data_IF_714394153624
#
_entry.id   IF_714394153624
#
_cell.length_a   1.000
_cell.length_b   1.000
_cell.length_c   1.000
_cell.angle_alpha   90.00
_cell.angle_beta   90.00
_cell.angle_gamma   90.00
#
_symmetry.space_group_name_H-M   'P 1'
#
loop_
_entity.id
_entity.type
_entity.pdbx_description
1 polymer ?
#
# COMPACT_ATOMS: atom_id res chain seq x y z
N UNK A 1 21.72 -16.63 20.43
CA UNK A 1 22.03 -15.66 20.15
C UNK A 1 22.52 -15.72 18.78
N UNK A 2 22.06 -15.67 17.38
CA UNK A 2 22.41 -16.16 16.14
C UNK A 2 22.53 -14.77 15.27
N UNK A 3 23.97 -14.03 15.80
CA UNK A 3 24.10 -12.76 14.85
C UNK A 3 24.19 -12.81 13.28
N UNK A 4 22.84 -12.49 12.25
CA UNK A 4 23.23 -13.01 11.02
C UNK A 4 23.94 -11.07 10.58
N UNK A 5 24.85 -11.45 9.91
CA UNK A 5 25.71 -10.14 9.36
C UNK A 5 24.72 -9.81 8.16
N UNK A 6 25.02 -8.49 7.57
CA UNK A 6 23.99 -8.14 6.50
C UNK A 6 25.03 -8.61 5.52
N UNK A 7 24.16 -9.38 4.57
CA UNK A 7 24.99 -9.86 3.07
C UNK A 7 25.25 -8.63 2.41
N UNK A 8 25.99 -8.25 1.84
CA UNK A 8 26.34 -7.29 0.61
C UNK A 8 25.71 -7.97 -0.50
N UNK A 9 24.99 -7.29 -1.08
CA UNK A 9 24.57 -7.48 -3.13
C UNK A 9 25.50 -8.79 -3.83
N UNK A 10 24.50 -9.76 -3.51
CA UNK A 10 24.39 -10.88 -4.60
C UNK A 10 22.92 -11.75 -4.73
N UNK A 11 21.46 -10.80 -4.88
CA UNK A 11 20.73 -10.45 -4.22
C UNK A 11 19.70 -10.78 -5.38
N UNK A 12 19.25 -11.85 -6.22
CA UNK A 12 18.13 -12.02 -7.23
C UNK A 12 17.27 -13.41 -7.33
N UNK A 13 17.99 -14.17 -7.49
CA UNK A 13 17.63 -15.52 -7.56
C UNK A 13 17.17 -16.05 -6.25
N UNK A 14 18.00 -15.83 -5.28
CA UNK A 14 17.63 -16.88 -4.15
C UNK A 14 16.41 -16.01 -3.23
N UNK A 15 16.54 -14.54 -3.96
CA UNK A 15 15.65 -14.15 -2.69
C UNK A 15 14.34 -14.24 -3.38
N UNK A 16 14.21 -13.79 -4.76
CA UNK A 16 12.61 -14.34 -5.32
C UNK A 16 12.59 -15.55 -4.97
N UNK A 17 13.47 -16.86 -5.37
CA UNK A 17 12.39 -17.83 -4.69
C UNK A 17 12.15 -17.82 -3.59
N UNK A 18 12.86 -17.50 -2.50
CA UNK A 18 12.71 -17.26 -1.11
C UNK A 18 11.19 -16.31 -0.63
N UNK A 19 11.17 -15.59 -1.21
CA UNK A 19 9.77 -14.67 -1.45
C UNK A 19 8.19 -15.67 -1.88
N UNK A 20 8.65 -16.14 -3.25
CA UNK A 20 7.71 -16.95 -3.88
C UNK A 20 7.41 -18.21 -3.26
N UNK A 21 8.09 -18.73 -2.29
CA UNK A 21 8.00 -20.01 -1.68
C UNK A 21 7.26 -19.63 0.08
N UNK A 22 7.51 -18.46 0.33
CA UNK A 22 6.64 -17.87 1.43
C UNK A 22 5.36 -16.97 1.73
N UNK A 23 5.41 -17.03 0.32
CA UNK A 23 3.74 -15.93 0.44
C UNK A 23 3.17 -16.13 -1.07
N UNK A 24 1.75 -16.17 -1.16
CA UNK A 24 1.46 -15.92 -2.43
C UNK A 24 1.71 -14.22 -2.97
N UNK A 25 2.01 -14.49 -4.39
CA UNK A 25 2.13 -12.81 -4.76
C UNK A 25 0.87 -12.77 -5.90
N UNK A 26 0.09 -11.68 -6.34
CA UNK A 26 -0.78 -11.61 -7.12
C UNK A 26 -0.43 -10.21 -7.74
N UNK A 27 -0.06 -9.64 -8.95
CA UNK A 27 0.07 -8.68 -9.63
C UNK A 27 -0.79 -8.62 -10.71
N UNK A 28 -1.80 -7.11 -10.78
CA UNK A 28 -2.42 -6.85 -11.52
C UNK A 28 -1.24 -5.59 -12.21
N UNK A 29 -1.86 -5.51 -13.75
CA UNK A 29 -0.79 -5.23 -14.35
C UNK A 29 -1.16 -3.37 -14.16
N UNK A 30 -2.65 -3.75 -14.69
CA UNK A 30 -3.30 -2.24 -15.01
C UNK A 30 -4.95 -2.56 -14.59
N UNK A 31 -5.15 -1.09 -13.79
CA UNK A 31 -6.46 -1.37 -13.29
C UNK A 31 -7.01 -0.12 -14.81
N UNK A 32 -6.54 0.75 -15.47
CA UNK A 32 -7.07 1.17 -16.46
C UNK A 32 -7.19 0.84 -17.97
N UNK A 33 -7.22 -0.57 -18.25
CA UNK A 33 -7.30 -1.56 -19.39
C UNK A 33 -7.74 -0.48 -20.71
N UNK A 34 -8.89 0.24 -20.66
CA UNK A 34 -8.97 0.32 -21.81
C UNK A 34 -8.87 2.35 -22.53
N UNK A 35 -7.87 2.67 -21.41
CA UNK A 35 -7.62 3.76 -21.60
C UNK A 35 -6.16 3.97 -21.68
N UNK A 36 -5.43 3.16 -21.56
CA UNK A 36 -3.53 3.37 -22.04
C UNK A 36 -3.39 3.88 -23.57
N UNK A 37 -4.16 3.31 -24.45
CA UNK A 37 -4.16 3.75 -26.04
C UNK A 37 -4.68 5.15 -26.14
N UNK A 38 -4.99 6.07 -25.32
CA UNK A 38 -5.31 7.28 -25.50
C UNK A 38 -4.35 8.33 -24.50
N UNK A 39 -2.77 7.67 -23.93
CA UNK A 39 -2.12 8.27 -22.79
C UNK A 39 -1.10 8.77 -24.32
N UNK A 40 -1.15 10.15 -24.24
CA UNK A 40 1.03 11.06 -24.99
C UNK A 40 1.58 10.57 -24.49
N UNK A 41 2.91 10.12 -25.45
CA UNK A 41 4.57 10.05 -24.48
C UNK A 41 4.98 11.10 -23.79
N UNK A 42 3.95 12.49 -23.80
CA UNK A 42 4.72 12.99 -23.08
C UNK A 42 4.23 13.34 -21.68
N UNK A 43 3.25 12.62 -21.15
CA UNK A 43 1.77 12.45 -20.03
C UNK A 43 1.00 13.57 -19.41
N UNK A 44 1.16 14.47 -21.05
CA UNK A 44 -0.15 16.00 -21.04
C UNK A 44 -1.14 15.58 -21.31
N UNK A 45 -1.77 14.27 -22.29
CA UNK A 45 -3.12 13.99 -22.51
C UNK A 45 -3.64 12.73 -21.74
N UNK A 46 -5.10 12.95 -22.16
CA UNK A 46 -5.78 12.03 -20.98
C UNK A 46 -5.92 10.50 -21.14
N UNK A 47 -6.18 9.70 -20.38
CA UNK A 47 -5.79 8.27 -19.65
C UNK A 47 -5.70 7.91 -18.70
N UNK A 48 -5.83 9.26 -17.31
CA UNK A 48 -5.59 9.50 -16.24
C UNK A 48 -6.95 8.67 -15.57
N UNK A 49 -8.04 9.02 -16.27
CA UNK A 49 -9.02 8.98 -15.82
C UNK A 49 -9.85 7.64 -16.56
N UNK A 50 -10.83 6.90 -15.68
CA UNK A 50 -11.14 5.56 -16.67
C UNK A 50 -12.04 6.15 -17.68
N UNK A 51 -12.72 5.36 -18.56
CA UNK A 51 -13.50 5.47 -19.89
C UNK A 51 -14.72 6.18 -19.65
N UNK A 52 -15.07 6.29 -18.18
CA UNK A 52 -15.98 7.30 -18.16
C UNK A 52 -15.64 8.78 -17.38
N UNK A 53 -14.15 9.03 -17.38
CA UNK A 53 -13.97 10.76 -17.07
C UNK A 53 -13.81 10.21 -15.51
N UNK A 54 -13.71 9.00 -15.22
CA UNK A 54 -13.59 9.32 -13.14
C UNK A 54 -11.88 8.75 -12.74
N UNK A 55 -11.64 9.74 -12.26
CA UNK A 55 -10.24 9.52 -10.93
C UNK A 55 -10.49 8.22 -10.44
N UNK A 56 -10.00 7.48 -10.83
CA UNK A 56 -9.69 5.95 -9.96
C UNK A 56 -9.62 6.40 -8.70
N UNK A 57 -8.26 6.64 -8.34
CA UNK A 57 -7.68 7.38 -7.26
C UNK A 57 -8.07 8.20 -6.37
N UNK A 58 -9.74 8.87 -6.59
CA UNK A 58 -10.71 9.44 -6.20
C UNK A 58 -12.03 9.27 -5.76
N UNK A 59 -12.11 7.57 -6.45
CA UNK A 59 -13.11 7.14 -6.53
C UNK A 59 -13.82 5.70 -5.42
N UNK A 60 -12.85 5.92 -4.43
CA UNK A 60 -12.67 4.92 -3.66
C UNK A 60 -13.57 5.65 -2.05
N UNK A 61 -14.17 4.50 -1.41
CA UNK A 61 -14.90 5.13 0.03
C UNK A 61 -13.69 6.38 1.01
N UNK A 62 -13.90 7.34 1.48
CA UNK A 62 -12.96 7.77 2.24
C UNK A 62 -13.70 7.42 3.64
N UNK A 63 -12.29 7.46 4.77
CA UNK A 63 -12.83 7.10 6.04
C UNK A 63 -13.46 7.95 6.70
N UNK A 64 -13.21 9.81 6.20
CA UNK A 64 -14.47 11.02 6.72
C UNK A 64 -15.21 10.71 6.19
N UNK A 65 -15.76 10.49 4.88
CA UNK A 65 -17.24 10.90 4.42
C UNK A 65 -17.47 9.16 3.84
N UNK A 66 -18.11 8.59 4.47
CA UNK A 66 -18.71 7.21 3.99
C UNK A 66 -19.78 6.93 4.86
N UNK A 67 -20.72 6.36 4.36
CA UNK A 67 -21.76 5.71 5.11
C UNK A 67 -22.25 4.36 4.51
N UNK A 68 -22.29 3.25 5.48
CA UNK A 68 -22.89 1.82 5.32
C UNK A 68 -23.66 1.91 3.82
N UNK A 69 -24.71 2.76 3.48
CA UNK A 69 -25.42 2.28 2.77
C UNK A 69 -25.31 3.21 1.26
N UNK A 70 -23.68 3.50 1.41
CA UNK A 70 -23.16 4.28 0.36
C UNK A 70 -22.24 3.84 -0.39
N UNK A 71 -21.59 2.70 0.50
CA UNK A 71 -19.94 2.32 0.10
C UNK A 71 -19.76 2.32 -1.66
N UNK A 72 -21.14 1.56 -2.14
CA UNK A 72 -21.48 1.19 -3.73
C UNK A 72 -21.81 2.43 -4.26
N UNK A 73 -22.03 3.60 -4.19
CA UNK A 73 -22.98 4.39 -4.61
C UNK A 73 -22.18 5.43 -5.21
N UNK A 74 -22.21 5.69 -6.39
CA UNK A 74 -21.43 6.27 -7.55
C UNK A 74 -19.71 5.97 -8.21
N UNK A 75 -19.36 4.96 -7.77
CA UNK A 75 -18.55 3.74 -7.85
C UNK A 75 -18.13 3.43 -9.40
N UNK A 76 -17.22 3.87 -10.17
CA UNK A 76 -16.75 3.06 -11.18
C UNK A 76 -16.97 1.61 -11.35
N UNK A 77 -16.93 1.08 -12.21
CA UNK A 77 -16.99 -0.44 -12.06
C UNK A 77 -15.56 -0.96 -11.90
N UNK A 78 -14.43 -0.42 -12.42
CA UNK A 78 -13.11 -0.93 -11.95
C UNK A 78 -13.02 -0.52 -10.50
N UNK A 79 -13.84 0.40 -9.59
CA UNK A 79 -13.10 0.93 -8.52
C UNK A 79 -14.23 -0.45 -7.51
N UNK A 80 -15.23 -0.82 -7.82
CA UNK A 80 -16.17 -2.08 -7.06
C UNK A 80 -15.32 -2.94 -7.44
N UNK A 81 -14.80 -3.50 -8.85
CA UNK A 81 -14.12 -4.54 -9.10
C UNK A 81 -13.03 -4.79 -8.05
N UNK A 82 -12.43 -3.89 -7.26
CA UNK A 82 -11.06 -4.04 -7.07
C UNK A 82 -11.37 -4.01 -5.27
N UNK A 83 -12.29 -3.46 -5.06
CA UNK A 83 -13.19 -3.52 -3.62
C UNK A 83 -13.75 -4.63 -3.17
N UNK A 84 -14.16 -5.22 -4.34
CA UNK A 84 -14.28 -6.91 -4.51
C UNK A 84 -12.90 -7.49 -4.27
N UNK A 85 -12.38 -7.84 -4.99
CA UNK A 85 -10.94 -8.40 -4.57
C UNK A 85 -10.26 -8.42 -3.46
N UNK A 86 -10.23 -6.94 -3.42
CA UNK A 86 -9.16 -6.34 -1.51
C UNK A 86 -10.22 -7.64 -0.52
N UNK A 87 -11.56 -7.12 -0.55
CA UNK A 87 -12.19 -7.65 0.20
C UNK A 87 -12.26 -9.56 0.20
N UNK A 88 -12.63 -10.13 -0.70
CA UNK A 88 -12.94 -11.23 -0.46
C UNK A 88 -11.67 -12.30 -0.29
N UNK A 89 -9.97 -11.48 -0.59
CA UNK A 89 -9.08 -12.15 -0.55
C UNK A 89 -8.16 -11.81 0.72
N UNK A 90 -7.45 -12.79 1.85
CA UNK A 90 -6.88 -11.79 2.97
C UNK A 90 -5.74 -10.96 2.97
N UNK A 91 -5.60 -10.08 1.62
CA UNK A 91 -4.69 -9.70 1.54
C UNK A 91 -3.83 -8.63 2.46
N UNK A 92 -2.45 -8.59 2.94
CA UNK A 92 -1.43 -8.24 4.07
C UNK A 92 -0.33 -7.19 3.75
N UNK A 93 -0.01 -7.09 2.70
CA UNK A 93 0.53 -6.37 2.50
C UNK A 93 0.25 -6.09 0.60
N UNK A 94 -0.05 -4.46 0.39
CA UNK A 94 0.10 -4.04 -0.91
C UNK A 94 0.97 -2.68 -1.48
N UNK A 95 0.89 -2.45 -2.89
CA UNK A 95 1.31 -1.29 -3.04
C UNK A 95 0.81 -1.30 -4.32
N UNK A 96 0.53 0.27 -4.83
CA UNK A 96 -0.28 0.47 -6.12
C UNK A 96 0.96 1.47 -6.49
N UNK A 97 1.18 1.64 -7.85
CA UNK A 97 1.99 2.58 -8.72
C UNK A 97 2.02 3.18 -9.46
N UNK A 98 2.55 4.52 -9.48
CA UNK A 98 2.27 5.93 -9.96
C UNK A 98 3.19 6.74 -10.67
N UNK A 99 2.97 7.11 -11.64
CA UNK A 99 4.38 8.40 -12.19
C UNK A 99 3.46 9.67 -12.28
N UNK A 100 4.38 10.52 -12.33
CA UNK A 100 4.75 12.61 -12.12
C UNK A 100 5.06 12.68 -10.77
N UNK A 101 5.59 11.80 -10.42
CA UNK A 101 6.72 12.26 -9.39
C UNK A 101 8.08 11.39 -9.12
N UNK A 102 8.52 11.47 -8.09
CA UNK A 102 9.37 9.78 -7.57
C UNK A 102 9.57 10.11 -6.05
N UNK A 103 8.82 9.43 -4.96
CA UNK A 103 8.51 9.81 -4.03
C UNK A 103 7.85 8.23 -3.34
N UNK A 104 8.00 7.80 -2.31
CA UNK A 104 7.27 6.69 -1.28
C UNK A 104 5.68 7.65 -0.81
N UNK A 105 4.52 7.52 -0.64
CA UNK A 105 4.18 7.90 -0.14
C UNK A 105 3.06 6.86 0.98
N UNK A 106 2.68 7.21 1.78
CA UNK A 106 2.05 6.67 2.97
C UNK A 106 0.82 7.03 3.46
N UNK A 107 0.02 6.17 3.95
CA UNK A 107 -1.13 6.77 4.68
C UNK A 107 -1.32 7.51 5.86
N UNK A 108 -2.14 8.68 6.05
CA UNK A 108 -2.98 9.06 5.19
C UNK A 108 -2.92 9.51 4.15
N UNK A 109 -3.80 9.73 2.78
CA UNK A 109 -3.40 9.98 2.31
C UNK A 109 -4.64 11.44 2.09
N UNK A 110 -5.88 11.77 2.87
CA UNK A 110 -6.38 12.89 3.42
C UNK A 110 -6.15 13.23 4.69
N UNK A 111 -6.61 14.39 5.02
CA UNK A 111 -6.42 15.35 6.56
C UNK A 111 -8.22 15.16 6.67
N UNK A 112 -8.13 15.54 8.49
CA UNK A 112 -9.25 14.92 9.28
C UNK A 112 -9.93 16.79 8.40
N UNK A 113 -11.28 16.45 7.90
CA UNK A 113 -12.09 17.78 7.62
C UNK A 113 -12.44 18.84 8.60
N UNK A 114 -12.04 18.12 9.60
CA UNK A 114 -12.49 19.15 11.07
C UNK A 114 -11.63 20.03 11.22
N UNK A 115 -10.57 19.95 10.81
CA UNK A 115 -8.93 20.84 10.89
C UNK A 115 -9.02 21.91 10.46
N UNK A 116 -10.43 21.63 9.05
CA UNK A 116 -10.22 23.40 7.87
C UNK A 116 -9.42 23.44 7.21
N UNK A 117 -7.97 22.51 7.14
CA UNK A 117 -6.97 22.79 6.68
C UNK A 117 -6.31 21.53 5.92
N UNK A 118 -5.99 22.06 4.34
CA UNK A 118 -5.43 20.57 3.88
C UNK A 118 -3.36 20.33 3.67
N UNK A 119 -3.33 19.46 3.24
CA UNK A 119 -1.95 19.34 3.27
C UNK A 119 -0.92 19.40 4.67
N UNK A 120 -1.71 18.80 5.61
CA UNK A 120 -1.29 18.61 6.82
C UNK A 120 -1.04 16.86 6.97
N UNK A 121 -0.04 16.80 8.03
CA UNK A 121 0.82 15.26 8.19
C UNK A 121 -0.87 14.60 8.60
N UNK A 122 -1.56 13.60 8.19
CA UNK A 122 -2.07 12.64 8.80
C UNK A 122 -1.91 11.24 9.17
N UNK A 123 -1.64 11.46 10.63
CA UNK A 123 -0.92 9.91 11.14
C UNK A 123 -2.03 9.18 11.26
N UNK A 124 -1.10 7.81 10.87
CA UNK A 124 -2.17 6.66 10.63
C UNK A 124 -1.95 5.75 12.14
N UNK A 125 -2.88 4.87 12.69
CA UNK A 125 -2.60 4.23 13.92
C UNK A 125 -1.09 3.41 13.53
N UNK A 126 -0.90 2.85 12.61
CA UNK A 126 0.56 1.63 12.12
C UNK A 126 1.50 3.11 11.54
N UNK A 127 1.55 4.37 11.51
CA UNK A 127 2.04 5.18 11.05
C UNK A 127 3.83 4.48 10.97
N UNK A 128 4.59 4.51 12.46
CA UNK A 128 6.16 3.90 12.13
C UNK A 128 6.20 2.59 11.42
N UNK A 129 5.44 2.13 11.02
CA UNK A 129 5.62 0.98 10.33
C UNK A 129 5.26 1.70 8.63
N UNK A 130 4.34 1.64 8.55
CA UNK A 130 4.10 2.62 7.29
C UNK A 130 5.29 3.07 6.73
N UNK A 131 5.71 4.27 7.63
CA UNK A 131 7.08 4.83 7.40
C UNK A 131 8.52 4.24 6.95
N UNK A 132 8.82 3.17 7.92
CA UNK A 132 9.91 1.88 7.53
C UNK A 132 9.54 1.65 6.31
N UNK A 133 8.49 0.73 5.99
CA UNK A 133 8.10 0.46 4.48
C UNK A 133 8.47 1.10 3.22
N UNK A 134 7.85 2.64 3.19
CA UNK A 134 8.03 3.48 2.63
C UNK A 134 9.96 3.74 2.67
N UNK A 135 10.56 4.18 3.43
CA UNK A 135 11.59 4.26 4.12
C UNK A 135 12.59 3.16 3.39
N UNK A 136 12.26 2.07 3.00
CA UNK A 136 13.06 0.73 2.79
C UNK A 136 12.86 0.61 1.57
N UNK A 137 11.74 0.98 0.88
CA UNK A 137 11.68 0.85 -0.50
C UNK A 137 12.38 1.79 -1.49
N UNK A 138 12.57 3.67 -0.13
CA UNK A 138 13.02 4.67 -1.22
C UNK A 138 14.36 4.48 -1.04
N UNK A 139 15.14 4.25 -0.10
CA UNK A 139 16.78 3.79 0.18
C UNK A 139 17.25 2.78 -0.44
N UNK A 140 16.32 1.85 -1.23
CA UNK A 140 16.73 1.12 -2.48
C UNK A 140 16.84 1.38 -3.96
N UNK A 141 15.81 2.31 -4.03
CA UNK A 141 16.05 3.43 -5.40
C UNK A 141 17.05 4.40 -5.26
N UNK A 142 17.83 4.32 -5.93
CA UNK A 142 18.88 5.14 -6.29
C UNK A 142 18.68 6.83 -6.43
N UNK A 143 17.46 7.13 -7.31
CA UNK A 143 16.26 8.19 -7.48
C UNK A 143 15.51 8.40 -6.75
N UNK A 144 14.70 7.79 -6.33
CA UNK A 144 14.02 7.91 -4.60
C UNK A 144 14.89 8.07 -3.79
N UNK A 145 15.53 7.81 -3.38
CA UNK A 145 16.15 7.96 -1.98
C UNK A 145 17.19 8.56 -2.10
N UNK A 146 17.32 9.77 -3.58
CA UNK A 146 18.33 10.71 -3.32
C UNK A 146 17.34 12.34 -2.30
N UNK A 147 16.00 12.20 -2.35
CA UNK A 147 15.15 12.46 -2.61
C UNK A 147 14.94 14.02 -2.85
N UNK A 148 15.72 14.13 -4.04
CA UNK A 148 15.71 15.10 -5.21
C UNK A 148 15.70 14.55 -6.52
N UNK A 149 14.60 14.04 -7.04
CA UNK A 149 14.20 13.24 -8.56
C UNK A 149 15.00 14.11 -9.03
N UNK A 150 14.68 15.90 -9.18
CA UNK A 150 14.97 17.00 -10.35
C UNK A 150 13.81 16.63 -11.68
N UNK A 151 12.56 16.32 -10.89
CA UNK A 151 11.28 16.44 -11.57
C UNK A 151 10.71 17.79 -11.81
N UNK A 152 9.98 17.77 -13.07
CA UNK A 152 10.23 19.94 -13.45
C UNK A 152 9.57 20.38 -12.84
N UNK A 153 8.63 20.17 -11.74
CA UNK A 153 7.64 20.66 -10.75
C UNK A 153 8.31 21.02 -9.25
N UNK A 154 10.15 20.73 -9.47
CA UNK A 154 11.08 20.79 -8.34
C UNK A 154 10.64 19.98 -6.93
N UNK A 155 9.64 19.44 -7.20
CA UNK A 155 9.59 18.72 -5.47
C UNK A 155 10.53 18.54 -5.08
N UNK A 156 11.16 17.91 -3.65
CA UNK A 156 12.05 17.27 -2.55
C UNK A 156 11.40 16.80 -1.50
N UNK A 157 11.72 15.44 -1.47
CA UNK A 157 11.44 14.97 -0.05
C UNK A 157 12.24 14.34 0.49
N UNK A 158 12.58 14.30 1.32
CA UNK A 158 13.61 13.95 2.58
C UNK A 158 13.92 12.94 2.73
N UNK A 159 14.75 11.80 1.87
CA UNK A 159 14.42 10.49 2.27
C UNK A 159 13.75 9.77 1.32
N UNK A 160 13.27 10.27 0.58
CA UNK A 160 12.35 10.01 -0.94
C UNK A 160 10.89 9.47 -0.79
N UNK A 161 10.60 10.07 1.09
CA UNK A 161 9.50 9.11 1.75
C UNK A 161 8.41 10.71 1.82
N UNK A 162 7.12 10.68 1.88
CA UNK A 162 6.04 11.31 2.62
C UNK A 162 4.68 10.65 3.03
N UNK A 163 4.25 11.65 3.66
CA UNK A 163 3.25 11.12 4.28
C UNK A 163 1.85 11.38 2.77
N UNK A 164 0.98 10.92 2.50
CA UNK A 164 -0.01 11.59 1.78
C UNK A 164 -0.59 12.56 1.73
N UNK A 165 -1.43 12.84 2.91
CA UNK A 165 -2.12 14.15 3.10
C UNK A 165 -1.09 15.35 3.39
N UNK A 166 0.26 15.23 4.03
CA UNK A 166 0.93 16.42 4.12
C UNK A 166 1.84 16.67 3.32
N UNK A 167 2.12 15.74 1.84
CA UNK A 167 2.17 15.97 0.36
C UNK A 167 0.82 16.87 -0.03
N UNK A 168 -0.19 16.43 -0.53
CA UNK A 168 -1.54 16.87 -0.74
C UNK A 168 -2.88 16.10 -0.74
N UNK A 169 -3.57 16.38 -0.06
CA UNK A 169 -5.17 15.78 0.34
C UNK A 169 -5.69 15.21 -1.04
N UNK A 170 -5.84 13.99 -0.87
CA UNK A 170 -6.35 12.84 -1.58
C UNK A 170 -7.73 11.58 -1.45
N UNK A 171 -8.55 12.61 -1.03
CA UNK A 171 -9.70 11.30 -0.93
C UNK A 171 -10.41 10.79 -1.68
N UNK A 172 -10.92 9.73 -1.24
CA UNK A 172 -11.25 8.65 -2.06
C UNK A 172 -9.85 7.44 -2.60
N UNK A 173 -9.21 7.82 -1.54
CA UNK A 173 -7.66 6.47 -2.38
C UNK A 173 -7.90 5.19 -2.04
N UNK A 174 -7.35 4.43 -3.12
CA UNK A 174 -7.60 2.82 -3.09
C UNK A 174 -6.41 2.52 -2.03
N UNK A 175 -5.41 3.82 -1.02
CA UNK A 175 -4.65 3.28 -0.71
C UNK A 175 -5.02 3.42 1.03
N UNK A 176 -5.86 4.46 1.18
CA UNK A 176 -6.41 4.32 2.61
C UNK A 176 -7.70 3.54 2.75
N UNK A 177 -8.44 3.26 1.54
CA UNK A 177 -9.55 2.02 1.18
C UNK A 177 -8.51 0.89 1.65
N UNK A 178 -7.76 0.49 1.60
CA UNK A 178 -6.90 -0.88 1.97
C UNK A 178 -6.61 -0.76 3.16
N UNK A 179 -6.27 0.03 3.60
CA UNK A 179 -5.87 0.31 5.17
C UNK A 179 -7.29 0.07 5.72
N UNK A 180 -8.01 1.16 5.84
CA UNK A 180 -9.27 1.42 6.49
C UNK A 180 -10.25 0.26 6.63
N UNK A 181 -10.79 -0.13 5.56
CA UNK A 181 -11.39 -0.89 4.96
C UNK A 181 -11.29 -2.33 4.74
N UNK A 182 -9.83 -3.29 5.16
CA UNK A 182 -9.30 -4.47 5.07
C UNK A 182 -8.29 -4.46 5.75
N UNK A 183 -7.94 -5.72 5.58
CA UNK A 183 -6.66 -5.81 6.32
C UNK A 183 -5.17 -5.57 6.38
N UNK A 184 -4.91 -4.64 4.97
CA UNK A 184 -4.09 -4.78 4.30
C UNK A 184 -3.43 -3.35 3.84
N UNK A 185 -2.25 -3.93 4.32
CA UNK A 185 -1.25 -2.30 4.19
C UNK A 185 -0.71 -2.13 3.16
N UNK A 186 -1.19 -0.64 2.69
CA UNK A 186 -1.02 -0.43 0.99
C UNK A 186 -0.41 1.09 1.11
N UNK A 187 0.84 0.88 0.23
CA UNK A 187 1.87 1.75 0.07
C UNK A 187 1.85 2.75 -1.06
N UNK A 188 1.93 4.07 -1.89
CA UNK A 188 1.63 4.29 -3.11
C UNK A 188 3.04 4.58 -3.26
N UNK A 189 3.74 4.49 -4.42
CA UNK A 189 4.83 4.04 -4.90
C UNK A 189 4.85 5.24 -6.38
N UNK A 190 5.39 6.27 -5.73
CA UNK A 190 5.40 7.23 -7.44
C UNK A 190 7.16 6.91 -8.15
N UNK A 191 7.06 6.46 -9.25
CA UNK A 191 8.42 5.71 -9.88
C UNK A 191 8.93 6.62 -10.63
N UNK A 192 8.48 7.43 -11.48
CA UNK A 192 9.19 8.25 -12.66
C UNK A 192 8.35 9.52 -12.59
N UNK A 193 9.36 10.76 -13.01
CA UNK A 193 8.64 12.00 -13.14
C UNK A 193 8.22 12.30 -14.33
N UNK A 194 8.30 11.50 -15.49
CA UNK A 194 7.05 11.33 -16.73
C UNK A 194 6.73 9.94 -16.38
N UNK A 195 5.23 10.25 -16.40
CA UNK A 195 3.86 9.60 -16.31
C UNK A 195 4.27 8.56 -17.51
N UNK A 196 4.38 8.66 -18.67
CA UNK A 196 4.86 8.09 -20.02
C UNK A 196 5.77 7.84 -19.93
N UNK A 197 6.80 7.18 -20.04
CA UNK A 197 8.11 7.25 -20.39
C UNK A 197 8.48 6.49 -22.00
N UNK A 198 9.33 6.41 -22.53
CA UNK A 198 9.52 6.17 -23.53
C UNK A 198 9.90 4.73 -23.36
N UNK A 199 9.34 3.44 -24.32
CA UNK A 199 9.62 2.02 -24.25
C UNK A 199 11.52 2.01 -23.60
N UNK A 200 12.39 2.44 -24.47
CA UNK A 200 13.72 2.99 -24.47
C UNK A 200 14.18 2.74 -22.65
N UNK A 201 13.63 3.64 -21.66
CA UNK A 201 13.89 4.07 -20.22
C UNK A 201 13.52 2.74 -19.81
N UNK A 202 12.37 1.92 -19.95
CA UNK A 202 11.62 0.57 -18.77
C UNK A 202 13.34 -0.38 -18.96
N UNK A 203 13.94 -0.27 -19.05
CA UNK A 203 14.99 -1.01 -18.70
C UNK A 203 15.93 -0.47 -17.17
N UNK A 204 15.87 0.90 -17.36
CA UNK A 204 16.70 1.54 -16.49
C UNK A 204 16.03 1.86 -15.16
N UNK A 205 13.84 1.67 -15.46
CA UNK A 205 13.29 2.15 -14.52
C UNK A 205 13.20 0.86 -13.56
N UNK A 206 13.28 -0.28 -14.36
CA UNK A 206 13.65 -1.54 -13.78
C UNK A 206 14.66 -1.91 -12.86
N UNK A 207 16.32 -1.60 -13.77
CA UNK A 207 16.90 -1.74 -12.72
C UNK A 207 17.32 -0.50 -11.41
N UNK A 208 16.65 0.65 -11.55
CA UNK A 208 16.58 1.48 -9.98
C UNK A 208 15.38 0.63 -9.03
N UNK A 209 13.91 -0.15 -9.73
CA UNK A 209 13.14 -0.74 -8.68
C UNK A 209 13.37 -2.16 -8.18
N UNK A 210 14.08 -3.10 -9.03
CA UNK A 210 13.77 -4.14 -8.86
C UNK A 210 14.33 -4.48 -7.24
N UNK A 211 15.36 -3.71 -6.75
CA UNK A 211 15.73 -4.19 -5.10
C UNK A 211 14.61 -3.94 -4.58
N UNK A 212 13.84 -2.93 -4.50
CA UNK A 212 13.07 -2.01 -3.75
C UNK A 212 11.66 -2.87 -3.72
N UNK A 213 11.66 -3.66 -4.72
CA UNK A 213 10.32 -4.26 -5.04
C UNK A 213 10.35 -5.46 -4.14
N UNK A 214 11.89 -6.26 -4.19
CA UNK A 214 11.88 -7.47 -4.00
C UNK A 214 11.42 -7.62 -2.33
N UNK A 215 12.64 -6.07 -1.98
CA UNK A 215 12.65 -6.10 -0.69
C UNK A 215 11.34 -5.71 0.26
N UNK A 216 10.32 -4.97 -0.63
CA UNK A 216 8.55 -4.45 -0.06
C UNK A 216 8.36 -5.64 -0.05
N UNK A 217 8.13 -6.88 -1.29
CA UNK A 217 7.66 -7.88 -1.04
C UNK A 217 7.68 -8.83 0.46
N UNK A 218 9.38 -9.12 0.30
CA UNK A 218 9.59 -9.59 1.71
C UNK A 218 9.04 -9.31 3.07
N UNK A 219 8.50 -8.14 3.29
CA UNK A 219 8.00 -7.39 4.66
C UNK A 219 6.75 -7.62 4.90
N UNK A 220 5.76 -8.33 4.25
CA UNK A 220 4.90 -9.33 4.54
C UNK A 220 4.95 -10.48 5.20
N UNK A 221 5.74 -10.97 5.44
CA UNK A 221 6.64 -11.91 6.69
C UNK A 221 6.95 -11.04 7.78
N UNK A 222 6.83 -9.98 8.21
CA UNK A 222 7.05 -8.93 9.40
C UNK A 222 5.48 -9.06 10.79
N UNK A 223 5.97 -8.92 11.51
CA UNK A 223 5.34 -8.87 12.75
C UNK A 223 4.86 -10.15 13.12
N UNK A 224 3.34 -10.21 13.27
CA UNK A 224 2.46 -11.58 14.37
C UNK A 224 1.61 -12.26 13.18
N UNK A 225 1.71 -13.66 13.24
CA UNK A 225 0.80 -14.20 12.46
C UNK A 225 0.04 -15.72 13.33
N UNK A 226 -0.81 -16.23 12.93
CA UNK A 226 -1.43 -17.24 13.75
C UNK A 226 -2.79 -17.47 13.22
N UNK A 227 -3.51 -18.57 13.79
CA UNK A 227 -4.62 -19.01 13.96
C UNK A 227 -5.74 -19.11 15.17
N UNK A 228 -6.48 -18.54 15.28
CA UNK A 228 -7.85 -18.10 15.85
C UNK A 228 -8.44 -19.47 15.61
N UNK A 229 -8.77 -20.14 17.42
CA UNK A 229 -9.59 -21.24 16.92
C UNK A 229 -10.56 -21.46 19.04
N UNK A 230 -11.70 -21.91 18.43
CA UNK A 230 -12.15 -22.00 19.23
C UNK A 230 -11.90 -23.36 20.45
N UNK A 231 -11.77 -23.01 21.87
CA UNK A 231 -10.71 -24.02 22.62
C UNK A 231 -11.42 -25.31 23.01
N UNK A 232 -12.76 -25.02 22.58
CA UNK A 232 -13.52 -26.99 22.87
C UNK A 232 -13.73 -27.27 21.61
N UNK A 233 -13.98 -26.77 20.47
CA UNK A 233 -14.46 -27.64 19.43
C UNK A 233 -12.89 -27.67 18.31
N UNK A 234 -11.99 -26.98 18.41
CA UNK A 234 -10.77 -26.83 18.03
C UNK A 234 -10.66 -26.37 16.06
N UNK A 235 -12.35 -25.29 15.92
CA UNK A 235 -12.71 -25.30 14.54
C UNK A 235 -12.01 -23.89 14.48
N UNK A 236 -11.44 -23.13 13.34
CA UNK A 236 -11.08 -21.79 13.26
C UNK A 236 -12.38 -21.00 13.95
N UNK A 237 -11.66 -19.66 13.94
CA UNK A 237 -12.70 -18.83 14.17
C UNK A 237 -12.90 -17.60 13.02
N UNK A 238 -13.90 -17.23 12.27
CA UNK A 238 -13.67 -16.12 10.97
C UNK A 238 -14.13 -15.16 11.72
N UNK A 239 -13.69 -14.20 11.37
CA UNK A 239 -14.33 -12.11 11.86
C UNK A 239 -13.84 -12.29 13.31
N UNK A 240 -12.91 -12.73 13.96
CA UNK A 240 -12.27 -12.51 15.06
C UNK A 240 -11.17 -11.57 14.44
N UNK A 241 -11.48 -10.44 16.09
CA UNK A 241 -10.54 -8.87 15.87
C UNK A 241 -9.34 -9.27 16.24
N UNK A 242 -8.26 -8.96 15.70
CA UNK A 242 -6.87 -8.90 16.74
C UNK A 242 -6.16 -8.05 16.84
N UNK A 243 -6.39 -7.29 17.41
CA UNK A 243 -6.18 -5.71 18.30
C UNK A 243 -4.52 -5.61 19.09
N UNK A 244 -4.00 -4.61 19.00
CA UNK A 244 -2.68 -4.47 19.55
C UNK A 244 -3.18 -3.54 20.91
N UNK A 245 -3.08 -3.71 21.81
CA UNK A 245 -3.44 -3.14 22.87
C UNK A 245 -2.48 -1.02 22.77
N UNK A 246 -3.21 -0.36 22.75
CA UNK A 246 -3.13 0.75 22.55
C UNK A 246 -3.04 1.51 21.01
N UNK A 247 -3.16 0.44 20.14
CA UNK A 247 -3.63 0.45 18.68
C UNK A 247 -5.07 0.70 17.97
N UNK A 248 -5.26 1.79 18.02
CA UNK A 248 -6.91 1.87 17.72
C UNK A 248 -7.21 0.93 15.81
N UNK A 249 -6.26 0.56 15.11
CA UNK A 249 -6.18 -0.22 14.25
C UNK A 249 -6.35 -1.53 14.94
N UNK A 250 -7.09 -2.90 14.17
CA UNK A 250 -7.36 -4.07 14.49
C UNK A 250 -7.13 -4.73 13.03
N UNK A 251 -6.71 -6.01 12.80
CA UNK A 251 -6.93 -6.99 11.75
C UNK A 251 -8.04 -8.11 12.10
N UNK A 252 -8.58 -8.83 11.52
CA UNK A 252 -9.93 -9.79 11.03
C UNK A 252 -9.25 -10.48 10.52
N UNK A 253 -9.57 -11.79 11.15
CA UNK A 253 -9.23 -13.67 11.06
C UNK A 253 -10.45 -13.60 9.65
N UNK A 254 -9.61 -14.55 8.98
CA UNK A 254 -9.84 -14.96 7.85
C UNK A 254 -10.76 -16.46 7.99
N UNK A 255 -11.17 -17.22 6.80
CA UNK A 255 -12.35 -17.98 7.06
C UNK A 255 -11.61 -19.24 7.53
N UNK A 256 -10.05 -19.53 7.34
CA UNK A 256 -9.21 -20.36 8.04
C UNK A 256 -9.06 -19.91 9.70
N UNK A 257 -9.44 -18.29 10.01
CA UNK A 257 -9.19 -18.12 11.14
C UNK A 257 -7.89 -17.36 11.36
N UNK A 258 -6.81 -17.40 10.58
CA UNK A 258 -5.75 -16.95 10.36
C UNK A 258 -5.92 -15.52 10.53
N UNK A 259 -4.89 -14.81 11.01
CA UNK A 259 -4.73 -13.49 10.93
C UNK A 259 -3.31 -13.09 10.72
N UNK A 260 -2.89 -12.04 10.23
CA UNK A 260 -1.23 -11.45 10.04
C UNK A 260 -1.39 -9.80 10.24
N UNK A 261 -0.70 -9.70 11.59
CA UNK A 261 -0.48 -8.52 11.58
C UNK A 261 1.00 -7.79 11.64
N UNK A 262 0.93 -6.95 10.69
CA UNK A 262 2.27 -6.69 10.68
C UNK A 262 2.83 -5.53 11.28
N UNK A 263 4.20 -5.76 11.79
CA UNK A 263 4.09 -4.61 13.06
C UNK A 263 6.05 -4.49 13.14
N UNK A 264 6.39 -3.26 13.69
CA UNK A 264 7.92 -3.07 14.31
C UNK A 264 8.21 -4.19 14.87
N UNK A 265 9.94 -4.41 15.04
CA UNK A 265 10.12 -5.25 16.16
C UNK A 265 9.70 -4.38 17.64
N UNK A 266 9.35 -5.37 18.11
CA UNK A 266 8.93 -4.44 19.73
C UNK A 266 8.15 -5.57 20.22
N UNK A 267 7.40 -5.39 21.53
CA UNK A 267 7.04 -6.61 22.31
C UNK A 267 5.98 -5.84 22.55
N UNK A 268 4.29 -6.80 22.65
CA UNK A 268 3.24 -6.05 21.97
C UNK A 268 2.38 -6.88 22.82
N UNK A 269 0.80 -6.51 23.55
CA UNK A 269 0.20 -7.46 23.97
C UNK A 269 -0.92 -7.15 23.28
N UNK A 270 -1.01 -8.62 22.81
CA UNK A 270 -2.53 -8.74 21.68
C UNK A 270 -3.73 -9.48 22.58
N UNK A 271 -4.92 -8.77 21.95
CA UNK A 271 -6.00 -8.99 22.00
C UNK A 271 -6.70 -9.81 21.00
N UNK A 272 -7.25 -10.58 21.49
CA UNK A 272 -8.24 -10.84 20.57
C UNK A 272 -9.90 -11.59 21.15
N UNK A 273 -10.47 -10.66 20.22
CA UNK A 273 -11.97 -10.48 20.08
C UNK A 273 -12.69 -11.45 19.24
N UNK A 274 -13.82 -12.05 19.72
CA UNK A 274 -14.52 -12.65 18.77
C UNK A 274 -16.62 -12.82 19.27
N UNK A 275 -16.93 -12.49 18.64
CA UNK A 275 -18.39 -12.97 18.76
C UNK A 275 -18.98 -13.72 19.58
N UNK A 276 -19.48 -13.70 20.59
CA UNK A 276 -19.74 -15.39 21.43
C UNK A 276 -19.14 -15.43 22.95
#
# INVERSE_FOLDING_TARGET
MVLRKPLKAHATAAQASEVTSLGCLMCEESAILKHFGLSFLDGSGGGRENAEGVDLNRNFPSQWVWSPSSVTEGRAPETLAVMEWTSSSPFVLSANLHGGSVVASYPYDDSDPKLNRTSVYSKSPDDLFFRDLATGYASRNPLMGSGNPHCPDKETFPGGVTNGADWYDVSGSMQDWNYVFTNTFEVTFELSCCKFPLASQLPLEWQRNRASMLWFTGQVHRGAKGVVKDNETLKPIHGAKVKIVGNTHHVVTSKRGEYWRLLMPGNYSLVVEADG
#
